data_IF_386912707476
#
_entry.id   IF_386912707476
#
_cell.length_a   1.000
_cell.length_b   1.000
_cell.length_c   1.000
_cell.angle_alpha   90.00
_cell.angle_beta   90.00
_cell.angle_gamma   90.00
#
_symmetry.space_group_name_H-M   'P 1'
#
loop_
_entity.id
_entity.type
_entity.pdbx_description
1 polymer ?
#
# COMPACT_ATOMS: atom_id res chain seq x y z
N UNK A 1 5.40 7.57 3.37
CA UNK A 1 6.05 7.39 4.39
C UNK A 1 4.99 7.07 5.37
N UNK A 2 4.00 8.22 5.75
CA UNK A 2 3.19 7.90 6.98
C UNK A 2 2.16 6.75 7.07
N UNK A 3 1.91 6.42 6.15
CA UNK A 3 1.00 4.95 6.18
C UNK A 3 1.60 4.08 6.34
N UNK A 4 3.02 4.06 5.87
CA UNK A 4 3.62 2.86 6.28
C UNK A 4 4.47 2.47 7.61
N UNK A 5 4.96 3.86 8.29
CA UNK A 5 5.45 3.99 9.97
C UNK A 5 4.20 4.17 10.63
N UNK A 6 3.21 4.66 10.50
CA UNK A 6 2.25 5.25 11.44
C UNK A 6 2.62 6.65 11.54
N UNK A 7 1.31 7.23 12.40
CA UNK A 7 1.77 8.65 12.80
C UNK A 7 3.07 8.68 13.33
N UNK A 8 3.38 7.88 14.63
CA UNK A 8 4.05 7.97 15.98
C UNK A 8 5.44 7.76 14.64
N UNK A 9 5.43 6.63 14.38
CA UNK A 9 7.17 5.81 13.69
C UNK A 9 7.44 7.39 13.03
N UNK A 10 5.98 7.96 12.05
CA UNK A 10 6.97 8.56 11.31
C UNK A 10 7.21 9.99 12.32
N UNK A 11 6.71 10.52 12.84
CA UNK A 11 7.02 11.80 13.74
C UNK A 11 8.82 11.30 14.46
N UNK A 12 8.85 9.92 14.93
CA UNK A 12 10.21 9.55 15.22
C UNK A 12 10.94 9.81 14.72
N UNK A 13 10.59 9.17 13.16
CA UNK A 13 11.53 9.40 12.02
C UNK A 13 11.84 10.91 11.77
N UNK A 14 11.28 12.08 11.73
CA UNK A 14 11.10 13.35 11.52
C UNK A 14 11.92 13.66 12.88
N UNK A 15 11.80 13.55 13.99
CA UNK A 15 12.27 13.65 15.14
C UNK A 15 14.15 13.76 14.79
N UNK A 16 14.48 12.52 14.49
CA UNK A 16 15.77 11.86 14.32
C UNK A 16 16.73 12.58 13.16
N UNK A 17 15.34 12.53 12.23
CA UNK A 17 16.36 13.33 10.61
C UNK A 17 16.61 14.88 10.83
N UNK A 18 15.83 15.44 11.83
CA UNK A 18 15.98 17.01 12.17
C UNK A 18 17.43 16.79 13.18
N UNK A 19 17.28 15.97 14.13
CA UNK A 19 18.38 16.08 15.01
C UNK A 19 19.95 15.39 14.27
N UNK A 20 19.89 14.76 13.21
CA UNK A 20 20.91 14.51 12.35
C UNK A 20 21.39 15.96 11.45
N UNK A 21 20.50 16.79 10.67
CA UNK A 21 20.70 17.49 9.77
C UNK A 21 19.87 18.65 9.42
N UNK A 22 19.84 18.95 10.74
CA UNK A 22 19.24 20.46 10.70
C UNK A 22 20.34 21.51 10.30
N UNK A 23 19.73 22.25 9.77
CA UNK A 23 20.74 23.29 9.04
C UNK A 23 21.70 22.89 7.84
N UNK A 24 21.36 21.52 7.34
CA UNK A 24 22.24 20.69 6.40
C UNK A 24 21.79 21.01 5.26
N UNK A 25 22.25 20.70 3.90
CA UNK A 25 21.73 20.51 2.55
C UNK A 25 21.71 18.92 2.89
N UNK A 26 21.03 17.83 2.13
CA UNK A 26 20.50 16.54 2.73
C UNK A 26 19.53 15.94 1.21
N UNK A 27 19.88 14.98 1.36
CA UNK A 27 19.39 14.29 0.20
C UNK A 27 18.25 13.58 0.97
N UNK A 28 16.95 12.83 -0.62
CA UNK A 28 16.04 11.84 0.07
C UNK A 28 16.67 10.40 0.79
N UNK A 29 17.66 10.25 0.44
CA UNK A 29 17.97 9.18 1.08
C UNK A 29 18.83 9.41 2.79
N UNK A 30 19.03 10.39 3.00
CA UNK A 30 19.39 10.71 4.41
C UNK A 30 18.10 11.24 5.09
N UNK A 31 16.84 11.29 4.52
CA UNK A 31 15.55 11.12 5.30
C UNK A 31 15.04 9.80 4.97
N UNK A 32 15.23 9.19 3.97
CA UNK A 32 15.05 7.83 4.12
C UNK A 32 15.66 6.95 5.52
N UNK A 33 17.20 7.28 5.42
CA UNK A 33 18.02 6.29 6.53
C UNK A 33 17.11 6.93 7.88
N UNK A 34 17.14 8.58 7.89
CA UNK A 34 16.24 8.43 9.82
C UNK A 34 15.27 7.93 9.87
N UNK A 35 14.15 7.74 8.48
CA UNK A 35 12.72 7.53 8.88
C UNK A 35 12.81 5.42 9.32
N UNK A 36 13.87 5.01 8.49
CA UNK A 36 14.57 3.36 8.46
C UNK A 36 14.92 3.09 9.73
N UNK A 37 15.84 4.02 10.47
CA UNK A 37 16.29 3.86 11.70
C UNK A 37 15.57 3.80 12.61
N UNK A 38 15.11 5.27 13.23
CA UNK A 38 14.25 5.35 14.09
C UNK A 38 13.15 4.42 14.09
N UNK A 39 12.34 3.81 13.04
CA UNK A 39 11.38 2.70 13.28
C UNK A 39 11.89 1.33 13.24
N UNK A 40 13.27 1.18 12.64
CA UNK A 40 14.20 -0.25 13.08
C UNK A 40 13.44 -0.81 11.46
N UNK A 41 13.03 0.05 10.67
CA UNK A 41 12.52 -1.11 9.28
C UNK A 41 13.34 -0.70 7.81
N UNK A 42 13.47 -2.24 7.66
CA UNK A 42 13.89 -1.51 6.27
C UNK A 42 12.89 -0.82 5.12
N UNK A 43 13.68 -0.05 4.70
CA UNK A 43 13.47 0.61 3.66
C UNK A 43 13.56 0.82 2.04
N UNK A 44 14.53 -0.17 1.99
CA UNK A 44 15.45 -0.17 0.96
C UNK A 44 14.74 -0.24 -0.90
N UNK A 45 13.75 -1.15 -0.61
CA UNK A 45 12.86 -0.86 -1.85
C UNK A 45 11.38 -0.36 -1.55
N UNK A 46 11.47 0.89 -0.65
CA UNK A 46 10.46 2.25 -0.55
C UNK A 46 11.80 3.21 -1.31
N UNK A 47 12.93 3.06 -1.57
CA UNK A 47 13.71 4.15 -2.12
C UNK A 47 13.12 4.01 -3.69
N UNK A 48 12.41 3.18 -4.15
CA UNK A 48 11.97 3.41 -5.57
C UNK A 48 11.14 4.71 -6.39
N UNK A 49 10.41 4.79 -5.03
CA UNK A 49 9.69 5.90 -5.12
C UNK A 49 10.07 7.59 -5.41
N UNK A 50 11.37 7.25 -5.11
CA UNK A 50 12.54 8.82 -5.35
C UNK A 50 13.24 8.29 -6.56
N UNK A 51 13.44 7.07 -6.75
CA UNK A 51 14.50 6.79 -7.98
C UNK A 51 13.82 6.43 -9.08
N UNK A 52 12.35 6.10 -9.09
CA UNK A 52 11.98 5.42 -10.39
C UNK A 52 10.83 7.02 -10.81
N UNK A 53 10.46 7.11 -12.15
CA UNK A 53 9.40 8.48 -12.53
C UNK A 53 8.53 7.30 -12.96
N UNK A 54 7.41 7.66 -12.62
CA UNK A 54 6.13 7.47 -13.08
C UNK A 54 5.43 6.80 -12.12
N UNK A 55 3.69 7.04 -12.15
CA UNK A 55 2.71 6.49 -11.60
C UNK A 55 2.69 4.70 -11.35
N UNK A 56 2.91 3.99 -10.45
CA UNK A 56 2.44 2.69 -10.70
C UNK A 56 0.78 2.54 -10.38
N UNK A 57 0.50 1.29 -11.77
CA UNK A 57 -1.28 0.98 -11.66
C UNK A 57 -0.78 -0.37 -10.89
N UNK A 58 -2.01 -0.78 -9.81
CA UNK A 58 -2.64 -1.80 -9.44
C UNK A 58 -3.85 -2.37 -9.70
N UNK A 59 -3.62 -3.45 -10.11
CA UNK A 59 -4.83 -4.22 -10.64
C UNK A 59 -5.10 -5.08 -9.76
N UNK A 60 -6.37 -5.13 -9.45
CA UNK A 60 -7.44 -6.22 -8.17
C UNK A 60 -8.06 -7.50 -9.14
N UNK A 61 -7.84 -8.62 -8.28
CA UNK A 61 -8.84 -9.90 -8.62
C UNK A 61 -9.24 -10.06 -7.07
N UNK A 62 -10.52 -10.53 -6.86
CA UNK A 62 -10.62 -10.99 -5.70
C UNK A 62 -11.44 -12.30 -6.75
N UNK A 63 -11.47 -13.22 -5.24
CA UNK A 63 -12.35 -14.15 -5.27
C UNK A 63 -12.88 -14.67 -4.11
N UNK A 64 -14.39 -14.77 -3.71
CA UNK A 64 -14.87 -15.13 -2.39
C UNK A 64 -15.41 -16.52 -2.35
N UNK A 65 -14.74 -17.68 -1.94
CA UNK A 65 -15.24 -18.98 -1.32
C UNK A 65 -16.42 -19.16 -0.66
N UNK A 66 -18.04 -19.38 -0.86
CA UNK A 66 -18.48 -19.55 0.46
C UNK A 66 -18.37 -20.51 1.33
N UNK A 67 -18.16 -21.48 0.65
CA UNK A 67 -18.20 -22.98 1.02
C UNK A 67 -16.86 -23.07 2.34
N UNK A 68 -15.55 -22.47 2.02
CA UNK A 68 -14.96 -22.39 3.09
C UNK A 68 -14.49 -21.03 3.62
N UNK A 69 -15.60 -20.38 3.95
CA UNK A 69 -15.86 -18.62 3.85
C UNK A 69 -14.05 -17.70 3.83
N UNK A 70 -13.75 -17.98 2.75
CA UNK A 70 -12.34 -17.43 2.52
C UNK A 70 -12.87 -16.56 1.39
N UNK A 71 -12.19 -15.51 1.70
CA UNK A 71 -11.85 -14.58 0.33
C UNK A 71 -10.56 -13.91 0.08
N UNK A 72 -9.96 -14.41 -1.03
CA UNK A 72 -9.45 -13.92 -1.49
C UNK A 72 -8.59 -12.80 -1.86
N UNK A 73 -8.25 -11.92 -1.96
CA UNK A 73 -7.27 -10.30 -2.74
C UNK A 73 -5.94 -10.78 -3.39
N UNK A 74 -5.67 -10.60 -5.00
CA UNK A 74 -4.75 -10.68 -5.42
C UNK A 74 -4.38 -9.15 -6.13
N UNK A 75 -3.46 -8.78 -5.73
CA UNK A 75 -2.67 -7.52 -5.97
C UNK A 75 -1.53 -7.81 -7.04
N UNK A 76 -1.75 -7.14 -8.45
CA UNK A 76 -0.13 -7.17 -9.54
C UNK A 76 -0.30 -5.57 -8.97
N UNK A 77 1.24 -5.23 -9.60
CA UNK A 77 1.33 -4.10 -9.27
C UNK A 77 2.45 -3.78 -11.02
N UNK A 78 2.30 -2.97 -11.56
CA UNK A 78 3.11 -2.21 -12.84
C UNK A 78 3.17 -1.00 -12.82
N UNK A 79 4.44 -0.60 -13.74
CA UNK A 79 4.68 0.84 -13.47
C UNK A 79 5.04 0.83 -15.41
N UNK A 80 4.34 2.05 -15.59
CA UNK A 80 4.66 2.08 -17.40
C UNK A 80 6.45 2.47 -17.71
N UNK A 81 7.04 1.90 -18.48
CA UNK A 81 8.24 2.72 -19.38
C UNK A 81 8.07 4.12 -19.32
N UNK A 82 9.50 5.13 -18.89
CA UNK A 82 9.47 5.99 -18.70
C UNK A 82 10.91 6.55 -19.56
N UNK A 83 11.37 7.71 -20.84
CA UNK A 83 12.52 8.11 -20.96
C UNK A 83 13.57 7.87 -20.06
N UNK A 84 14.55 7.31 -20.63
CA UNK A 84 15.63 6.49 -19.30
C UNK A 84 15.84 5.72 -18.41
N UNK A 85 14.51 5.22 -18.07
CA UNK A 85 14.06 4.00 -17.39
C UNK A 85 12.94 3.09 -17.74
N UNK A 86 13.21 2.26 -18.79
CA UNK A 86 12.35 1.41 -19.49
C UNK A 86 12.10 -0.08 -18.03
N UNK A 87 13.25 0.02 -17.67
CA UNK A 87 12.82 -1.30 -16.94
C UNK A 87 12.54 -0.89 -15.50
N UNK A 88 11.38 -1.13 -14.59
CA UNK A 88 11.11 -1.04 -13.63
C UNK A 88 10.81 -1.72 -12.40
N UNK A 89 11.50 -1.41 -11.42
CA UNK A 89 11.48 -2.59 -10.28
C UNK A 89 9.92 -2.21 -9.33
N UNK A 90 9.77 -3.00 -8.71
CA UNK A 90 8.30 -3.22 -8.00
C UNK A 90 8.55 -1.99 -7.03
N UNK A 91 7.41 -1.45 -6.84
CA UNK A 91 7.48 -0.47 -5.76
C UNK A 91 6.95 -0.99 -4.47
N UNK A 92 7.46 -0.45 -3.24
CA UNK A 92 6.93 -1.08 -1.92
C UNK A 92 5.48 -0.14 -1.81
N UNK A 93 4.02 -0.62 -1.92
CA UNK A 93 2.74 0.00 -1.70
C UNK A 93 1.87 0.08 -0.55
N UNK A 94 2.00 0.23 0.05
CA UNK A 94 1.22 0.53 1.40
C UNK A 94 -0.50 0.59 0.94
N UNK A 95 -0.74 -0.28 1.57
CA UNK A 95 -2.24 -0.44 0.93
C UNK A 95 -3.39 -0.76 2.25
N UNK A 96 -4.30 0.51 2.63
CA UNK A 96 -5.27 0.47 3.71
C UNK A 96 -6.22 -0.02 2.79
N UNK A 97 -7.08 -1.39 3.00
CA UNK A 97 -8.15 -2.31 2.73
C UNK A 97 -9.09 -2.57 4.34
N UNK A 98 -10.09 -2.65 3.35
CA UNK A 98 -11.15 -2.90 4.18
C UNK A 98 -12.33 -3.70 3.26
N UNK A 99 -13.22 -4.68 4.43
CA UNK A 99 -13.79 -5.47 3.98
C UNK A 99 -15.12 -5.37 4.75
N UNK A 100 -16.08 -4.92 3.80
CA UNK A 100 -17.53 -5.07 4.32
C UNK A 100 -18.26 -5.86 4.09
N UNK A 101 -18.94 -6.24 4.84
CA UNK A 101 -20.20 -6.99 4.44
C UNK A 101 -21.57 -6.47 5.33
N UNK A 102 -22.67 -7.13 5.15
CA UNK A 102 -23.53 -6.67 5.78
C UNK A 102 -23.82 -7.16 7.23
N UNK A 103 -23.03 -8.55 7.72
CA UNK A 103 -23.27 -8.84 8.99
C UNK A 103 -22.22 -7.92 9.89
N UNK A 104 -21.14 -7.79 9.57
CA UNK A 104 -20.01 -7.37 10.13
C UNK A 104 -18.65 -6.75 9.32
N UNK A 105 -18.45 -5.44 9.57
CA UNK A 105 -17.07 -5.06 8.82
C UNK A 105 -15.93 -5.27 9.62
N UNK A 106 -15.35 -5.83 8.73
CA UNK A 106 -13.79 -6.58 9.56
C UNK A 106 -12.91 -4.94 9.56
N UNK A 107 -11.83 -4.98 10.19
CA UNK A 107 -10.97 -4.29 10.97
C UNK A 107 -10.38 -3.90 9.54
N UNK A 108 -10.12 -2.44 9.68
CA UNK A 108 -9.20 -1.83 8.51
C UNK A 108 -7.80 -2.70 8.59
N UNK A 109 -7.36 -2.61 7.61
CA UNK A 109 -5.72 -3.68 7.40
C UNK A 109 -4.93 -2.56 6.40
N UNK A 110 -3.39 -2.69 6.90
CA UNK A 110 -2.76 -2.38 6.06
C UNK A 110 -1.91 -3.56 5.12
N UNK A 111 -1.59 -3.73 3.62
CA UNK A 111 -1.26 -4.67 3.13
C UNK A 111 0.01 -3.86 2.38
N UNK A 112 1.01 -4.72 2.45
CA UNK A 112 2.61 -4.18 1.73
C UNK A 112 2.66 -4.96 1.01
N UNK A 113 2.21 -4.58 -0.91
CA UNK A 113 2.27 -5.14 -1.55
C UNK A 113 3.86 -4.24 -2.30
N UNK A 114 4.79 -5.60 -2.25
CA UNK A 114 6.13 -5.47 -2.43
C UNK A 114 6.56 -6.16 -3.59
N UNK A 115 6.26 -7.36 -3.92
CA UNK A 115 5.90 -8.65 -5.10
C UNK A 115 5.73 -7.78 -6.56
N UNK A 116 5.84 -8.28 -7.47
CA UNK A 116 5.19 -7.82 -8.58
C UNK A 116 3.65 -8.61 -8.20
N UNK A 117 3.42 -9.57 -8.20
CA UNK A 117 1.97 -9.93 -7.77
C UNK A 117 2.48 -10.49 -6.44
N UNK A 118 0.73 -9.94 -5.30
CA UNK A 118 0.98 -10.67 -3.93
C UNK A 118 -0.33 -11.13 -3.70
N UNK A 119 -0.85 -11.97 -3.30
CA UNK A 119 -1.99 -12.95 -2.49
C UNK A 119 -2.63 -12.68 -1.04
N UNK A 120 -3.11 -11.95 -0.58
CA UNK A 120 -3.95 -12.56 1.10
C UNK A 120 -5.14 -12.93 0.70
N UNK A 121 -5.29 -14.00 2.05
CA UNK A 121 -6.80 -14.91 2.36
C UNK A 121 -7.13 -14.30 3.75
N UNK A 122 -8.41 -14.46 3.57
CA UNK A 122 -8.48 -13.47 4.53
C UNK A 122 -9.99 -14.70 4.92
N UNK A 123 -10.38 -15.51 5.89
CA UNK A 123 -10.90 -16.85 6.10
C UNK A 123 -12.02 -16.37 7.43
N UNK A 124 -12.59 -16.88 7.77
CA UNK A 124 -13.85 -16.32 8.67
C UNK A 124 -14.76 -15.00 8.25
N UNK A 125 -15.08 -15.36 6.67
CA UNK A 125 -15.72 -14.29 6.08
C UNK A 125 -17.18 -14.82 5.41
N UNK A 126 -17.69 -14.79 6.57
CA UNK A 126 -19.46 -15.49 6.30
C UNK A 126 -20.20 -15.06 4.85
N UNK A 127 -20.32 -13.66 4.62
CA UNK A 127 -20.93 -12.88 3.27
C UNK A 127 -20.01 -12.75 2.43
N UNK A 128 -20.39 -12.63 0.87
CA UNK A 128 -19.14 -11.94 0.15
C UNK A 128 -19.26 -10.76 0.51
N UNK A 129 -17.74 -10.34 0.61
CA UNK A 129 -17.71 -8.52 1.39
C UNK A 129 -17.76 -7.85 0.31
N UNK A 130 -17.33 -6.42 0.01
CA UNK A 130 -17.34 -5.13 -0.66
C UNK A 130 -16.11 -5.13 -0.35
N UNK A 131 -14.78 -4.86 -1.23
CA UNK A 131 -13.65 -4.30 -1.10
C UNK A 131 -13.60 -3.03 -0.86
N UNK A 132 -13.22 -2.69 0.05
CA UNK A 132 -12.72 -0.76 -0.02
C UNK A 132 -11.31 -0.97 0.06
N UNK A 133 -10.83 -0.40 -1.24
CA UNK A 133 -9.30 -0.29 -1.54
C UNK A 133 -8.59 0.91 -1.23
N UNK A 134 -7.31 1.30 -1.16
CA UNK A 134 -6.65 2.53 -1.30
C UNK A 134 -7.15 3.02 0.04
N UNK A 135 -7.69 3.53 1.14
CA UNK A 135 -8.42 3.70 1.87
C UNK A 135 -7.88 4.93 2.35
N UNK A 136 -8.32 6.28 2.28
CA UNK A 136 -7.53 7.71 2.74
C UNK A 136 -6.25 8.22 2.07
N UNK A 137 -6.72 7.66 0.45
CA UNK A 137 -5.21 7.46 0.06
C UNK A 137 -4.13 7.23 0.34
N UNK A 138 -3.67 5.45 0.63
CA UNK A 138 -2.69 5.24 1.41
C UNK A 138 -1.63 4.80 0.44
N UNK A 139 -1.53 5.27 -0.97
CA UNK A 139 -0.57 5.36 -1.57
C UNK A 139 -1.29 6.25 -3.48
N UNK A 140 -0.17 6.80 -3.72
CA UNK A 140 -0.62 7.41 -4.65
C UNK A 140 -0.32 6.46 -6.41
N UNK A 141 -1.03 5.68 -6.66
CA UNK A 141 -1.27 4.67 -7.40
C UNK A 141 -2.52 4.64 -8.31
N UNK A 142 -2.76 4.48 -9.11
CA UNK A 142 -4.05 4.17 -10.16
C UNK A 142 -4.33 2.57 -9.93
N UNK A 143 -5.65 2.36 -9.48
CA UNK A 143 -6.27 1.34 -9.12
C UNK A 143 -7.16 1.08 -10.46
N UNK A 144 -6.56 -0.49 -10.79
CA UNK A 144 -7.77 -1.03 -12.22
C UNK A 144 -8.62 -2.25 -11.16
N UNK A 145 -9.69 -2.22 -11.49
CA UNK A 145 -10.60 -2.69 -10.25
C UNK A 145 -11.90 -2.26 -10.82
N UNK A 146 -12.25 -3.70 -11.20
CA UNK A 146 -14.01 -3.36 -11.94
C UNK A 146 -14.63 -4.30 -10.48
N UNK A 147 -15.72 -2.73 -10.19
CA UNK A 147 -16.53 -2.98 -8.65
C UNK A 147 -18.03 -3.09 -9.87
N UNK A 148 -19.36 -3.66 -9.23
CA UNK A 148 -20.40 -3.80 -9.36
C UNK A 148 -20.92 -2.48 -8.87
N UNK A 149 -22.00 -1.70 -9.91
CA UNK A 149 -22.77 -0.84 -9.50
C UNK A 149 -23.23 -0.60 -7.80
N UNK A 150 -23.64 -2.58 -7.35
CA UNK A 150 -24.26 -2.34 -6.45
C UNK A 150 -22.91 -2.16 -4.71
N UNK A 151 -21.62 -2.98 -5.23
CA UNK A 151 -20.39 -2.94 -5.05
C UNK A 151 -20.36 -1.22 -4.54
N UNK A 152 -20.01 -0.50 -5.38
CA UNK A 152 -19.85 1.18 -5.57
C UNK A 152 -21.07 1.64 -4.71
N UNK A 153 -22.37 1.20 -4.29
CA UNK A 153 -23.25 1.95 -3.53
C UNK A 153 -23.11 1.56 -2.26
N UNK A 154 -22.64 0.52 -2.01
CA UNK A 154 -22.13 -0.05 -0.37
C UNK A 154 -21.22 0.57 -0.03
N UNK A 155 -20.01 1.28 -0.77
CA UNK A 155 -18.70 1.85 -0.28
C UNK A 155 -19.36 3.22 0.14
N UNK A 156 -20.51 3.96 -0.13
CA UNK A 156 -21.30 5.41 -0.24
C UNK A 156 -22.03 5.34 1.64
#
# INVERSE_FOLDING_TARGET
>A
MLFRSGREGFRKGMDLYFQRHDGQAVTCDDFLAAMADANGKDLTQFKNWYSQAGTPRVKVKEQYDATNKQYRLTLSQSCAPTPGQVEKKPFHIPLKVRLITAANNQAEQLLELTEPTQTWTFDRIDDRPVLSINRNFSAPIHIDFEQSEEDLLTLF
#
